data_IF_814794383723
#
_entry.id   IF_814794383723
#
_cell.length_a   1.000
_cell.length_b   1.000
_cell.length_c   1.000
_cell.angle_alpha   90.00
_cell.angle_beta   90.00
_cell.angle_gamma   90.00
#
_symmetry.space_group_name_H-M   'P 1'
#
loop_
_entity.id
_entity.type
_entity.pdbx_description
1 polymer ?
#
# COMPACT_ATOMS: atom_id res chain seq x y z
N UNK A 1 5.14 -3.85 11.46
CA UNK A 1 4.64 -2.77 11.51
C UNK A 1 3.40 -2.76 11.13
N UNK A 2 2.73 -1.74 11.64
CA UNK A 2 1.26 -1.09 11.78
C UNK A 2 0.96 -0.47 10.83
N UNK A 3 0.48 -0.80 9.46
CA UNK A 3 -0.15 -0.14 8.54
C UNK A 3 -1.46 0.69 9.09
N UNK A 4 -1.69 1.28 8.30
CA UNK A 4 -3.31 2.12 7.48
C UNK A 4 -4.34 0.96 7.70
N UNK A 5 -5.24 0.52 7.75
CA UNK A 5 -6.11 0.07 7.18
C UNK A 5 -6.70 -0.33 5.89
N UNK A 6 -6.14 1.46 5.42
CA UNK A 6 -6.58 1.11 3.63
C UNK A 6 -5.51 0.56 3.10
N UNK A 7 -4.09 0.74 3.44
CA UNK A 7 -3.02 0.08 3.07
C UNK A 7 -2.90 -1.75 3.38
N UNK A 8 -3.70 -2.14 4.25
CA UNK A 8 -3.70 -3.44 4.48
C UNK A 8 -4.45 -4.04 3.47
N UNK A 9 -5.58 -3.37 3.45
CA UNK A 9 -6.80 -4.08 2.37
C UNK A 9 -5.95 -3.97 0.62
N UNK A 10 -5.37 -2.90 0.62
CA UNK A 10 -4.72 -2.79 -0.39
C UNK A 10 -3.67 -4.31 -0.87
N UNK A 11 -2.60 -4.46 0.55
CA UNK A 11 -1.92 -5.48 0.33
C UNK A 11 -3.11 -6.63 0.04
N UNK A 12 -3.55 -7.58 0.84
CA UNK A 12 -4.34 -8.39 0.74
C UNK A 12 -4.45 -8.83 -0.67
N UNK A 13 -4.13 -8.37 -1.72
CA UNK A 13 -4.09 -8.78 -3.16
C UNK A 13 -2.42 -8.04 -3.65
N UNK A 14 -1.62 -8.55 -3.25
CA UNK A 14 -0.15 -8.17 -3.64
C UNK A 14 0.44 -9.16 -4.78
N UNK A 15 0.82 -8.85 -5.85
CA UNK A 15 1.35 -6.79 -5.85
C UNK A 15 0.10 -6.31 -6.37
N UNK A 16 -1.19 -7.01 -7.30
CA UNK A 16 -1.54 -6.35 -8.41
C UNK A 16 -2.29 -4.67 -8.19
N UNK A 17 -2.99 -5.09 -6.89
CA UNK A 17 -3.47 -3.79 -6.40
C UNK A 17 -2.65 -2.30 -6.10
N UNK A 18 -1.43 -3.25 -5.06
CA UNK A 18 -0.44 -1.88 -5.15
C UNK A 18 0.37 -1.40 -6.46
N UNK A 19 0.53 -2.04 -7.31
CA UNK A 19 0.78 -1.50 -9.00
C UNK A 19 -0.65 -0.64 -9.26
N UNK A 20 -1.60 -1.52 -9.71
CA UNK A 20 -2.80 -1.02 -9.87
C UNK A 20 -3.04 0.26 -9.66
N UNK A 21 -3.61 0.69 -8.04
CA UNK A 21 -3.74 2.05 -7.43
C UNK A 21 -2.95 3.24 -7.25
N UNK A 22 -1.52 2.57 -7.03
CA UNK A 22 -0.33 3.42 -6.51
C UNK A 22 0.74 3.72 -7.97
N UNK A 23 1.08 2.32 -8.72
CA UNK A 23 2.42 3.01 -9.36
C UNK A 23 2.17 3.16 -10.68
N UNK A 24 0.75 2.77 -10.80
CA UNK A 24 -0.10 3.29 -12.99
C UNK A 24 -0.24 4.66 -12.33
N UNK A 25 -0.98 5.08 -11.74
CA UNK A 25 -1.35 6.61 -11.74
C UNK A 25 0.17 7.66 -11.60
N UNK A 26 1.22 7.41 -10.78
CA UNK A 26 2.26 7.52 -10.09
C UNK A 26 2.96 7.74 -11.66
N UNK A 27 3.05 6.73 -12.41
CA UNK A 27 3.81 6.49 -13.54
C UNK A 27 3.35 7.58 -14.59
N UNK A 28 2.29 7.35 -15.11
CA UNK A 28 1.28 7.82 -16.11
C UNK A 28 2.01 9.72 -15.88
N UNK A 29 1.36 9.92 -14.31
CA UNK A 29 1.47 11.27 -13.59
C UNK A 29 3.01 12.20 -14.21
N UNK A 30 3.88 11.68 -14.08
CA UNK A 30 5.33 11.49 -14.11
C UNK A 30 5.44 11.89 -15.78
N UNK A 31 5.30 10.76 -16.24
CA UNK A 31 5.71 11.20 -17.99
C UNK A 31 4.94 12.07 -18.16
N UNK A 32 3.59 12.14 -17.37
CA UNK A 32 2.82 13.91 -18.40
C UNK A 32 3.50 14.99 -18.07
N UNK A 33 3.84 15.00 -16.58
CA UNK A 33 4.84 15.63 -16.53
C UNK A 33 6.21 16.20 -17.11
N UNK A 34 7.43 15.06 -17.19
CA UNK A 34 8.51 15.17 -18.34
C UNK A 34 8.11 15.54 -19.19
N UNK A 35 7.03 14.72 -20.19
CA UNK A 35 6.52 15.05 -21.67
C UNK A 35 6.37 16.46 -21.50
N UNK A 36 5.39 17.15 -20.58
CA UNK A 36 4.96 18.52 -21.01
C UNK A 36 6.20 19.39 -20.31
N UNK A 37 7.24 19.19 -20.00
CA UNK A 37 8.58 19.78 -19.53
C UNK A 37 9.41 19.89 -20.99
N UNK A 38 9.43 18.79 -21.52
CA UNK A 38 10.10 18.25 -22.65
C UNK A 38 9.71 19.42 -23.92
N UNK A 39 7.91 19.40 -24.31
CA UNK A 39 7.49 20.45 -25.08
C UNK A 39 7.71 21.68 -24.56
N UNK A 40 8.40 21.95 -23.76
CA UNK A 40 8.42 23.44 -23.45
C UNK A 40 10.27 23.76 -23.99
N UNK A 41 10.79 22.85 -23.49
CA UNK A 41 12.38 22.99 -23.61
C UNK A 41 12.34 22.95 -25.50
N UNK A 42 11.66 21.80 -25.92
CA UNK A 42 12.06 21.38 -27.12
C UNK A 42 11.00 21.93 -28.25
N UNK A 43 11.64 23.33 -28.55
CA UNK A 43 10.57 24.36 -29.22
C UNK A 43 10.47 23.83 -31.52
N UNK A 44 11.26 22.81 -31.33
CA UNK A 44 11.22 21.70 -32.74
C UNK A 44 9.98 20.54 -33.17
N UNK A 45 10.60 19.56 -34.22
CA UNK A 45 9.48 19.20 -34.46
C UNK A 45 8.97 18.11 -33.61
N UNK A 46 9.94 18.01 -32.61
CA UNK A 46 10.47 16.97 -31.61
C UNK A 46 8.65 16.94 -30.53
N UNK A 47 8.44 18.06 -30.61
CA UNK A 47 7.70 18.89 -29.12
C UNK A 47 6.74 18.48 -29.67
N UNK A 48 5.67 18.19 -31.08
CA UNK A 48 4.86 17.48 -31.25
C UNK A 48 4.50 16.09 -30.61
N UNK A 49 5.72 15.40 -30.55
CA UNK A 49 5.37 14.07 -30.41
C UNK A 49 5.40 13.92 -28.56
N UNK A 50 5.96 15.24 -28.21
CA UNK A 50 5.31 15.02 -26.41
C UNK A 50 4.00 15.47 -26.30
N UNK A 51 3.59 16.05 -26.76
CA UNK A 51 2.72 17.24 -27.10
C UNK A 51 1.49 15.64 -26.88
N UNK A 52 1.41 14.95 -27.66
CA UNK A 52 0.63 13.67 -28.03
C UNK A 52 0.51 12.89 -26.83
N UNK A 53 2.14 12.63 -26.32
CA UNK A 53 2.24 11.67 -25.75
C UNK A 53 1.45 12.02 -24.39
N UNK A 54 1.75 13.04 -23.72
CA UNK A 54 1.41 13.90 -22.57
C UNK A 54 -0.32 13.80 -22.89
N UNK A 55 -1.05 13.85 -24.36
CA UNK A 55 -2.21 13.74 -24.30
C UNK A 55 -3.17 12.68 -24.07
N UNK A 56 -2.44 11.28 -24.37
CA UNK A 56 -2.78 10.30 -24.57
C UNK A 56 -2.90 9.74 -22.76
N UNK A 57 -1.73 10.09 -22.02
CA UNK A 57 -1.54 9.76 -21.22
C UNK A 57 -2.46 10.54 -20.67
N UNK A 58 -2.76 11.47 -20.44
CA UNK A 58 -3.52 12.56 -19.64
C UNK A 58 -5.30 12.11 -19.75
N UNK A 59 -5.14 11.44 -20.49
CA UNK A 59 -6.77 10.66 -20.99
C UNK A 59 -6.59 9.36 -20.18
N UNK A 60 -5.95 8.79 -20.13
CA UNK A 60 -5.52 7.17 -20.00
C UNK A 60 -5.84 7.77 -17.99
N UNK A 61 -4.78 8.56 -17.50
CA UNK A 61 -4.68 8.80 -16.45
C UNK A 61 -6.26 9.37 -15.49
N UNK A 62 -7.14 10.48 -16.52
CA UNK A 62 -8.31 11.03 -16.15
C UNK A 62 -9.06 9.60 -15.69
N UNK A 63 -9.28 8.78 -17.14
CA UNK A 63 -10.50 7.68 -16.72
C UNK A 63 -10.21 7.24 -15.67
N UNK A 64 -8.95 6.34 -15.90
CA UNK A 64 -8.48 5.32 -14.93
C UNK A 64 -8.20 6.07 -13.29
N UNK A 65 -8.19 7.06 -12.73
CA UNK A 65 -8.11 7.51 -11.78
C UNK A 65 -9.38 7.76 -11.48
N UNK A 66 -10.66 8.05 -11.79
CA UNK A 66 -11.97 8.23 -11.76
C UNK A 66 -12.57 6.86 -11.45
N UNK A 67 -12.40 5.84 -12.36
CA UNK A 67 -12.55 3.97 -12.31
C UNK A 67 -12.13 3.47 -10.87
N UNK A 68 -10.78 3.70 -10.36
CA UNK A 68 -9.98 3.77 -9.46
C UNK A 68 -10.72 4.15 -8.08
N UNK A 69 -11.25 5.67 -8.51
CA UNK A 69 -11.38 6.03 -7.23
C UNK A 69 -12.98 5.53 -6.66
N UNK A 70 -13.89 5.60 -7.92
CA UNK A 70 -14.93 5.10 -7.65
C UNK A 70 -15.01 3.56 -7.23
N UNK A 71 -13.86 2.42 -7.66
CA UNK A 71 -13.80 1.59 -7.03
C UNK A 71 -13.37 1.67 -5.21
N UNK A 72 -12.28 2.37 -4.94
CA UNK A 72 -12.05 2.67 -3.33
C UNK A 72 -13.04 2.64 -2.79
N UNK A 73 -13.98 3.95 -2.98
CA UNK A 73 -15.19 4.59 -2.77
C UNK A 73 -16.26 3.40 -2.16
N UNK A 74 -16.73 2.68 -3.19
CA UNK A 74 -17.35 1.75 -3.26
C UNK A 74 -17.36 0.53 -2.22
N UNK A 75 -15.92 0.07 -2.84
CA UNK A 75 -15.39 -1.27 -2.00
C UNK A 75 -14.97 -1.15 -1.01
N UNK A 76 -14.15 -0.25 -0.60
CA UNK A 76 -12.85 -0.08 0.32
C UNK A 76 -13.30 0.57 1.57
N UNK A 77 -14.20 1.86 1.16
CA UNK A 77 -14.36 2.97 2.39
C UNK A 77 -15.47 2.24 3.35
N UNK A 78 -16.74 1.19 2.45
CA UNK A 78 -17.39 0.53 3.90
C UNK A 78 -16.72 -0.60 4.58
N UNK A 79 -16.01 -0.87 4.42
CA UNK A 79 -14.99 -2.09 4.80
C UNK A 79 -14.17 -1.87 6.07
N UNK A 80 -13.70 -0.35 5.76
CA UNK A 80 -12.59 0.44 6.28
C UNK A 80 -12.90 0.12 8.19
N UNK A 81 -11.89 -0.03 8.43
CA UNK A 81 -11.77 0.08 10.04
C UNK A 81 -11.11 1.33 10.80
N UNK A 82 -11.81 2.70 10.90
CA UNK A 82 -10.60 3.71 10.66
C UNK A 82 -10.04 3.75 12.12
N UNK A 83 -8.64 3.93 11.94
CA UNK A 83 -7.29 2.98 13.22
C UNK A 83 -6.94 4.92 13.33
N UNK A 84 -7.53 6.28 12.68
CA UNK A 84 -7.04 7.11 13.38
C UNK A 84 -7.46 8.08 12.30
N UNK A 85 -6.91 9.32 12.71
CA UNK A 85 -6.44 10.70 11.82
C UNK A 85 -5.90 10.43 10.42
N UNK A 86 -5.02 9.37 10.96
CA UNK A 86 -4.11 9.25 9.49
C UNK A 86 -4.75 8.57 8.13
N UNK A 87 -5.91 7.69 8.76
CA UNK A 87 -6.76 6.79 8.05
C UNK A 87 -7.29 8.05 7.18
N UNK A 88 -8.05 8.58 7.87
CA UNK A 88 -8.88 9.69 6.82
C UNK A 88 -8.11 10.50 6.41
N UNK A 89 -7.16 11.27 6.06
CA UNK A 89 -6.22 12.45 5.49
C UNK A 89 -5.85 10.92 4.35
N UNK A 90 -5.24 10.14 4.78
CA UNK A 90 -4.91 9.19 3.20
C UNK A 90 -6.12 8.77 2.19
N UNK A 91 -6.91 8.49 2.84
CA UNK A 91 -8.25 8.51 2.15
C UNK A 91 -8.70 9.88 1.42
N UNK A 92 -9.00 10.64 1.92
CA UNK A 92 -9.46 12.05 1.22
C UNK A 92 -8.67 12.74 1.02
N UNK A 93 -7.29 12.65 0.66
CA UNK A 93 -6.31 13.33 0.10
C UNK A 93 -6.26 12.28 -1.23
N UNK A 94 -6.28 11.53 -1.42
CA UNK A 94 -6.89 10.01 -2.51
C UNK A 94 -8.33 10.54 -3.18
N UNK A 95 -9.37 11.16 -2.70
CA UNK A 95 -10.23 11.07 -3.31
C UNK A 95 -10.34 12.57 -3.28
N UNK A 96 -9.57 13.73 -2.84
CA UNK A 96 -9.44 15.11 -2.94
C UNK A 96 -8.51 14.98 -4.93
N UNK A 97 -7.98 13.80 -5.13
CA UNK A 97 -6.68 13.62 -6.36
C UNK A 97 -7.87 13.69 -7.20
N UNK A 98 -8.92 13.73 -7.14
CA UNK A 98 -10.21 12.92 -8.47
C UNK A 98 -10.26 14.49 -8.83
N UNK A 99 -10.15 15.45 -8.27
CA UNK A 99 -10.76 17.08 -8.90
C UNK A 99 -9.84 17.55 -9.87
N UNK A 100 -8.12 17.60 -9.51
CA UNK A 100 -6.97 17.50 -10.52
C UNK A 100 -7.44 16.47 -11.88
N UNK A 101 -7.77 15.75 -11.58
CA UNK A 101 -7.86 13.72 -12.24
C UNK A 101 -8.94 14.39 -13.40
N UNK A 102 -10.09 14.51 -12.82
CA UNK A 102 -11.24 15.29 -13.76
C UNK A 102 -11.00 16.38 -15.00
N UNK A 103 -10.55 17.82 -13.99
CA UNK A 103 -9.90 18.76 -14.57
C UNK A 103 -8.53 18.75 -15.83
N UNK A 104 -7.75 17.89 -15.38
CA UNK A 104 -7.16 17.32 -16.73
C UNK A 104 -7.88 16.71 -17.61
N UNK A 105 -8.42 15.50 -17.45
CA UNK A 105 -9.74 15.04 -18.35
C UNK A 105 -10.14 16.30 -19.02
N UNK A 106 -10.73 16.73 -18.55
CA UNK A 106 -11.52 17.93 -19.03
C UNK A 106 -10.86 19.16 -20.26
N UNK A 107 -9.45 19.36 -19.55
CA UNK A 107 -8.67 20.02 -20.80
C UNK A 107 -8.12 19.14 -21.64
N UNK A 108 -7.88 18.03 -21.63
CA UNK A 108 -7.34 16.72 -22.55
C UNK A 108 -9.10 16.89 -23.38
N UNK A 109 -10.25 16.77 -23.23
CA UNK A 109 -10.84 16.43 -23.96
C UNK A 109 -11.38 17.58 -24.72
N UNK A 110 -10.45 18.82 -24.38
CA UNK A 110 -10.89 20.17 -25.14
C UNK A 110 -12.37 20.76 -24.89
N UNK A 111 -12.92 20.58 -23.50
CA UNK A 111 -14.02 20.98 -23.04
C UNK A 111 -13.49 22.45 -22.16
N UNK A 112 -12.73 22.47 -21.50
CA UNK A 112 -12.28 23.49 -20.57
C UNK A 112 -10.99 24.45 -21.28
N UNK A 113 -10.68 25.41 -21.11
CA UNK A 113 -9.73 26.31 -21.50
C UNK A 113 -9.66 26.57 -22.94
N UNK A 114 -10.82 26.38 -23.61
CA UNK A 114 -10.44 26.10 -25.33
C UNK A 114 -10.16 27.62 -25.64
N UNK A 115 -10.43 28.92 -24.89
CA UNK A 115 -10.00 30.19 -25.54
C UNK A 115 -8.90 30.76 -24.70
N UNK A 116 -8.08 29.96 -23.85
CA UNK A 116 -7.19 30.53 -23.51
C UNK A 116 -6.10 30.28 -24.32
N UNK A 117 -5.26 30.94 -24.77
CA UNK A 117 -3.55 31.20 -24.84
C UNK A 117 -3.01 29.60 -24.95
N UNK A 118 -2.44 29.51 -25.32
CA UNK A 118 -1.52 27.76 -25.74
C UNK A 118 -0.52 27.92 -24.59
N UNK A 119 0.19 29.30 -24.06
CA UNK A 119 1.33 29.30 -23.31
C UNK A 119 0.23 29.04 -21.39
N UNK A 120 -1.12 30.31 -21.30
CA UNK A 120 -1.68 30.31 -20.67
C UNK A 120 -2.02 28.40 -20.10
N UNK A 121 -2.47 27.62 -20.94
CA UNK A 121 -2.83 26.08 -21.33
C UNK A 121 -2.25 25.48 -20.70
N UNK A 122 -0.63 25.26 -21.09
CA UNK A 122 0.34 24.73 -20.77
C UNK A 122 0.66 24.79 -19.28
N UNK A 123 0.57 26.03 -18.95
CA UNK A 123 0.82 26.59 -17.18
C UNK A 123 -0.48 25.68 -16.08
N UNK A 124 -1.81 25.92 -17.25
CA UNK A 124 -2.68 25.47 -15.99
C UNK A 124 -2.54 23.95 -15.82
N UNK A 125 -2.31 23.53 -17.05
CA UNK A 125 -1.94 21.70 -16.96
C UNK A 125 -0.64 21.55 -16.19
N UNK A 126 0.47 21.92 -16.17
CA UNK A 126 1.27 22.08 -15.04
C UNK A 126 0.57 22.05 -13.31
N UNK A 127 0.28 23.31 -13.26
CA UNK A 127 -0.50 23.46 -11.86
C UNK A 127 -0.81 22.52 -11.66
N UNK A 128 -2.36 22.00 -12.59
CA UNK A 128 -2.99 21.09 -12.45
C UNK A 128 -2.43 19.25 -11.94
N UNK A 129 -0.97 19.28 -12.79
CA UNK A 129 -0.30 17.81 -12.77
C UNK A 129 0.37 17.92 -11.41
N UNK A 130 0.88 19.10 -10.69
CA UNK A 130 1.68 19.58 -10.19
C UNK A 130 0.32 19.02 -8.54
N UNK A 131 -0.85 19.73 -8.74
CA UNK A 131 -1.51 19.62 -7.71
C UNK A 131 -1.84 17.92 -7.56
N UNK A 132 -2.39 17.07 -8.60
CA UNK A 132 -2.73 15.39 -8.54
C UNK A 132 -1.15 15.22 -8.08
N UNK A 133 0.08 15.28 -8.46
CA UNK A 133 0.75 14.69 -7.93
C UNK A 133 1.30 14.77 -6.33
N UNK A 134 0.68 15.67 -5.54
CA UNK A 134 0.66 16.41 -4.44
C UNK A 134 -0.10 15.72 -3.80
N UNK A 135 -1.69 15.37 -4.49
CA UNK A 135 -2.65 14.71 -3.73
C UNK A 135 -2.16 13.21 -3.35
N UNK A 136 -1.98 12.59 -4.53
CA UNK A 136 -1.56 11.40 -4.35
C UNK A 136 -0.39 11.06 -3.90
N UNK A 137 1.00 11.41 -3.73
CA UNK A 137 1.77 11.34 -2.65
C UNK A 137 1.37 11.47 -1.31
N UNK A 138 0.44 12.40 -0.86
CA UNK A 138 -0.10 12.88 0.30
C UNK A 138 -0.64 11.83 0.64
N UNK A 139 -1.56 11.22 0.12
CA UNK A 139 -2.02 9.76 -0.34
C UNK A 139 -1.43 8.53 0.45
N UNK A 140 -0.49 8.30 -0.04
CA UNK A 140 0.41 7.41 -0.52
C UNK A 140 1.51 7.60 1.08
N UNK A 141 2.02 8.84 1.20
CA UNK A 141 2.81 9.11 2.64
C UNK A 141 2.20 8.81 3.51
N UNK A 142 0.88 9.05 3.98
CA UNK A 142 0.25 8.87 5.39
C UNK A 142 -0.78 7.74 5.22
N UNK A 143 -1.02 6.84 3.97
CA UNK A 143 -1.72 5.39 3.77
C UNK A 143 -0.43 4.57 4.54
N UNK A 144 1.01 4.45 4.23
CA UNK A 144 2.20 4.28 4.54
C UNK A 144 2.49 4.36 5.91
N UNK A 145 2.31 5.55 6.74
CA UNK A 145 2.30 6.09 7.98
C UNK A 145 1.58 4.88 8.78
N UNK A 146 2.64 4.66 10.32
CA UNK A 146 2.06 4.14 11.46
C UNK A 146 0.72 4.66 12.27
N UNK A 147 -0.22 3.94 12.21
CA UNK A 147 -1.26 5.01 12.93
C UNK A 147 -0.81 5.01 14.27
N UNK A 148 0.08 4.48 15.07
CA UNK A 148 0.03 4.48 16.54
C UNK A 148 0.94 6.03 16.66
N UNK A 149 1.69 6.49 15.52
CA UNK A 149 1.90 7.89 15.58
C UNK A 149 1.19 8.50 16.12
N UNK A 150 -0.58 8.76 15.65
CA UNK A 150 -1.23 9.18 16.11
C UNK A 150 -2.38 9.25 17.19
N UNK A 151 -1.97 8.18 18.09
CA UNK A 151 -2.62 7.04 18.79
C UNK A 151 -3.22 6.32 19.32
N UNK A 152 -3.24 5.50 18.25
CA UNK A 152 -3.95 4.32 17.57
C UNK A 152 -3.55 3.48 18.36
N UNK A 153 -3.95 2.88 19.43
CA UNK A 153 -3.75 1.76 20.40
C UNK A 153 -4.38 0.34 19.70
N UNK A 154 -3.47 -0.32 18.53
CA UNK A 154 -3.73 -1.81 18.69
C UNK A 154 -4.54 -2.72 19.70
N UNK A 155 -6.12 -3.38 19.38
CA UNK A 155 -6.22 -4.02 20.43
C UNK A 155 -5.31 -5.10 20.54
N UNK A 156 -5.00 -5.58 22.05
CA UNK A 156 -4.37 -6.63 22.78
C UNK A 156 -4.37 -8.17 21.74
N UNK A 157 -4.05 -8.27 20.83
CA UNK A 157 -3.98 -9.95 19.84
C UNK A 157 -3.80 -10.36 21.60
N UNK A 158 -4.46 -10.86 22.06
CA UNK A 158 -4.95 -12.68 22.77
C UNK A 158 -4.02 -13.12 22.08
N UNK A 159 -2.82 -13.24 22.24
CA UNK A 159 -1.89 -14.87 21.81
C UNK A 159 -2.22 -15.74 23.12
N UNK A 160 -3.33 -16.03 22.45
CA UNK A 160 -3.48 -17.43 22.58
C UNK A 160 -2.73 -18.38 22.31
N UNK A 161 -1.50 -17.61 22.31
CA UNK A 161 0.14 -18.61 21.28
C UNK A 161 0.66 -19.21 23.02
N UNK A 162 -0.38 -20.22 23.37
CA UNK A 162 0.27 -21.19 24.23
C UNK A 162 1.63 -20.37 25.14
N UNK A 163 1.84 -20.14 26.41
CA UNK A 163 2.18 -20.09 27.32
C UNK A 163 2.37 -21.85 27.79
N UNK A 164 2.80 -22.25 26.67
CA UNK A 164 3.75 -23.98 26.54
C UNK A 164 5.33 -22.87 27.01
N UNK A 165 4.99 -22.25 28.32
CA UNK A 165 5.98 -21.77 29.02
C UNK A 165 6.46 -22.58 30.28
N UNK A 166 7.44 -23.64 30.06
CA UNK A 166 7.56 -24.33 31.69
C UNK A 166 7.45 -23.68 33.08
N UNK A 167 6.48 -23.56 33.32
CA UNK A 167 6.36 -23.63 34.78
C UNK A 167 5.09 -24.43 35.12
N UNK A 168 5.47 -25.96 34.76
CA UNK A 168 4.89 -26.81 35.55
C UNK A 168 6.17 -27.03 36.63
N UNK A 169 5.46 -26.99 37.99
CA UNK A 169 6.62 -27.28 38.72
C UNK A 169 6.87 -28.82 38.99
N UNK A 170 8.31 -29.38 38.31
CA UNK A 170 8.27 -30.93 38.57
C UNK A 170 7.89 -31.34 40.12
N UNK A 171 6.74 -31.60 39.84
CA UNK A 171 7.11 -32.20 41.58
C UNK A 171 8.07 -33.58 41.78
N UNK A 172 9.11 -32.81 42.06
CA UNK A 172 10.23 -34.26 42.26
C UNK A 172 10.07 -35.23 43.28
N UNK A 173 8.66 -34.90 44.03
CA UNK A 173 8.54 -35.86 45.03
C UNK A 173 8.29 -37.61 45.15
N UNK A 174 7.90 -37.65 43.44
CA UNK A 174 7.02 -39.19 43.17
C UNK A 174 7.65 -39.88 42.70
N UNK A 175 9.11 -39.76 42.47
CA UNK A 175 10.22 -40.83 41.89
C UNK A 175 10.45 -41.87 43.03
N UNK A 176 10.02 -42.67 43.39
CA UNK A 176 10.31 -43.99 44.38
C UNK A 176 11.36 -44.52 43.63
N UNK A 177 12.46 -44.32 44.07
CA UNK A 177 13.67 -45.11 43.66
C UNK A 177 13.69 -46.88 44.69
N UNK A 178 12.51 -47.02 45.05
CA UNK A 178 12.53 -48.43 45.49
C UNK A 178 12.78 -49.63 44.60
N UNK A 179 12.16 -49.90 43.56
CA UNK A 179 11.92 -50.73 42.92
C UNK A 179 12.97 -51.57 41.40
N UNK A 180 14.22 -51.11 41.98
CA UNK A 180 15.28 -51.70 41.00
C UNK A 180 16.22 -53.02 41.71
N UNK A 181 15.20 -54.12 41.14
CA UNK A 181 15.12 -55.54 41.76
C UNK A 181 16.97 -55.86 41.28
N UNK A 182 17.72 -55.86 41.88
CA UNK A 182 19.02 -56.17 41.55
C UNK A 182 19.04 -57.95 41.45
N UNK A 183 18.33 -58.53 40.88
CA UNK A 183 18.52 -59.63 41.10
C UNK A 183 18.51 -60.59 39.97
N UNK A 184 18.95 -59.78 38.62
CA UNK A 184 18.90 -60.60 37.52
C UNK A 184 19.96 -59.94 36.13
N UNK A 185 21.40 -60.56 36.87
CA UNK A 185 22.53 -60.27 36.34
C UNK A 185 23.74 -60.96 37.21
N UNK A 186 23.10 -62.03 37.06
CA UNK A 186 24.37 -63.09 38.09
C UNK A 186 24.32 -64.62 37.53
N UNK A 187 23.42 -64.51 36.55
CA UNK A 187 22.83 -65.99 36.00
C UNK A 187 23.33 -66.46 34.50
N UNK A 188 24.91 -65.70 33.76
CA UNK A 188 24.64 -66.11 32.14
C UNK A 188 26.64 -65.95 32.31
N UNK A 189 27.17 -66.57 33.23
CA UNK A 189 28.72 -66.53 33.50
C UNK A 189 29.37 -68.07 33.57
N UNK A 190 28.50 -68.92 32.93
CA UNK A 190 29.21 -70.55 33.13
C UNK A 190 29.06 -71.11 32.26
N UNK A 191 29.62 -71.72 31.49
CA UNK A 191 29.01 -72.72 30.80
C UNK A 191 29.09 -72.45 28.91
N UNK A 192 30.69 -72.68 28.86
CA UNK A 192 31.37 -73.50 27.30
C UNK A 192 32.70 -73.19 27.36
N UNK A 193 33.81 -73.88 28.03
CA UNK A 193 35.18 -74.52 27.73
C UNK A 193 34.82 -76.25 27.70
N UNK A 194 34.86 -76.34 27.00
CA UNK A 194 35.30 -77.94 26.31
C UNK A 194 35.12 -77.90 24.68
#
# INVERSE_FOLDING_TARGET
MVMTHYMELLSLHEPWFLILFMLVPMVLAETILASGAFSLLYKDSRSEKWDSLSHVCGLILGVFFIVATVYIVTSYVPTIQWRGPIDYISIWAYVLGVIPAVLILLQELGIIFKSSDSTAKIKKHIVLMILFVLFTHLAMVFGMADPQLAGYVPPKQNNMQMQMNGNMPMDHSQMDHSQMNHDQMNGQMNGQMD
#
